data_IF_101067644298
#
_entry.id   IF_101067644298
#
_cell.length_a   1.000
_cell.length_b   1.000
_cell.length_c   1.000
_cell.angle_alpha   90.00
_cell.angle_beta   90.00
_cell.angle_gamma   90.00
#
_symmetry.space_group_name_H-M   'P 1'
#
loop_
_entity.id
_entity.type
_entity.pdbx_description
1 polymer ?
#
# COMPACT_ATOMS: atom_id res chain seq x y z
N UNK A 1 0.61 10.76 -11.85
CA UNK A 1 0.33 10.54 -10.21
C UNK A 1 1.67 9.46 -9.78
N UNK A 2 2.39 10.16 -8.49
CA UNK A 2 3.39 9.33 -8.23
C UNK A 2 2.78 8.15 -7.53
N UNK A 3 3.71 7.33 -7.47
CA UNK A 3 3.66 6.08 -6.83
C UNK A 3 4.65 5.90 -5.72
N UNK A 4 3.98 5.25 -4.49
CA UNK A 4 4.66 5.41 -3.04
C UNK A 4 4.28 3.69 -2.75
N UNK A 5 5.29 3.39 -1.81
CA UNK A 5 5.71 2.00 -0.82
C UNK A 5 5.44 2.42 0.38
N UNK A 6 4.26 2.03 0.91
CA UNK A 6 4.21 1.89 2.37
C UNK A 6 4.54 0.91 3.43
N UNK A 7 5.46 0.99 4.13
CA UNK A 7 5.66 -0.15 5.36
C UNK A 7 5.02 0.18 6.70
N UNK A 8 4.01 -1.13 6.88
CA UNK A 8 3.36 -1.02 8.12
C UNK A 8 3.99 -2.10 9.00
N UNK A 9 4.65 -2.24 10.06
CA UNK A 9 4.85 -3.17 11.28
C UNK A 9 3.45 -3.31 11.44
N UNK A 10 3.21 -4.55 11.75
CA UNK A 10 2.31 -5.67 11.95
C UNK A 10 2.72 -6.95 12.52
N UNK A 11 3.10 -7.16 13.74
CA UNK A 11 4.06 -8.49 13.98
C UNK A 11 2.63 -9.49 13.82
N UNK A 12 3.20 -10.69 13.30
CA UNK A 12 2.52 -11.63 13.17
C UNK A 12 1.74 -11.70 11.95
N UNK A 13 1.69 -10.64 11.10
CA UNK A 13 1.36 -10.30 9.89
C UNK A 13 1.26 -11.53 8.60
N UNK A 14 2.13 -12.11 9.03
CA UNK A 14 2.48 -13.67 8.03
C UNK A 14 1.37 -15.18 8.16
N UNK A 15 1.12 -14.54 9.62
CA UNK A 15 0.22 -15.98 10.48
C UNK A 15 -1.35 -15.62 10.39
N UNK A 16 -1.87 -13.91 9.40
CA UNK A 16 -3.22 -13.66 9.21
C UNK A 16 -3.88 -14.56 8.63
N UNK A 17 -5.37 -15.66 9.51
CA UNK A 17 -5.87 -16.23 8.11
C UNK A 17 -6.44 -15.23 7.38
N UNK A 18 -7.15 -15.86 6.03
CA UNK A 18 -7.38 -15.24 4.36
C UNK A 18 -8.29 -14.56 4.84
N UNK A 19 -8.93 -14.83 6.11
CA UNK A 19 -10.62 -14.02 6.01
C UNK A 19 -9.94 -12.89 6.66
N UNK A 20 -9.17 -12.67 7.73
CA UNK A 20 -9.09 -11.00 8.10
C UNK A 20 -8.01 -10.16 6.79
N UNK A 21 -7.40 -11.15 6.40
CA UNK A 21 -6.69 -10.54 5.57
C UNK A 21 -8.03 -9.61 4.18
N UNK A 22 -8.91 -10.61 4.13
CA UNK A 22 -10.34 -10.08 3.49
C UNK A 22 -10.86 -9.13 4.02
N UNK A 23 -10.80 -9.18 5.60
CA UNK A 23 -11.40 -7.50 6.34
C UNK A 23 -10.97 -6.70 6.24
N UNK A 24 -9.97 -7.02 6.14
CA UNK A 24 -8.36 -5.32 6.11
C UNK A 24 -8.73 -5.36 4.54
N UNK A 25 -8.76 -6.10 3.49
CA UNK A 25 -8.85 -5.58 2.02
C UNK A 25 -9.66 -4.71 1.74
N UNK A 26 -11.25 -5.21 2.58
CA UNK A 26 -12.23 -4.38 2.09
C UNK A 26 -12.26 -3.53 3.04
N UNK A 27 -12.01 -2.98 4.39
CA UNK A 27 -11.82 -1.81 5.02
C UNK A 27 -10.93 -1.02 3.99
N UNK A 28 -9.99 -1.05 3.40
CA UNK A 28 -9.10 -0.56 2.61
C UNK A 28 -10.01 0.01 1.20
N UNK A 29 -10.52 -0.53 0.65
CA UNK A 29 -11.41 -0.41 -0.46
C UNK A 29 -12.30 0.67 -0.30
N UNK A 30 -12.91 0.40 0.89
CA UNK A 30 -13.87 1.32 1.46
C UNK A 30 -13.28 2.37 1.79
N UNK A 31 -12.80 2.76 2.36
CA UNK A 31 -11.93 4.23 2.57
C UNK A 31 -11.02 4.62 1.49
N UNK A 32 -10.83 3.76 0.13
CA UNK A 32 -10.23 4.50 -0.65
C UNK A 32 -11.91 4.70 -1.81
N UNK A 33 -13.15 4.02 -1.87
CA UNK A 33 -13.87 4.76 -2.42
C UNK A 33 -14.19 5.94 -1.92
N UNK A 34 -14.01 6.15 -0.32
CA UNK A 34 -14.48 7.37 0.35
C UNK A 34 -14.19 8.46 0.02
N UNK A 35 -12.70 8.51 -0.02
CA UNK A 35 -11.23 9.49 -0.61
C UNK A 35 -11.84 9.66 -2.00
N UNK A 36 -12.30 9.27 -2.93
CA UNK A 36 -12.42 9.19 -4.32
C UNK A 36 -11.19 8.49 -5.59
N UNK A 37 -11.43 8.82 -6.56
CA UNK A 37 -10.21 7.91 -7.61
C UNK A 37 -9.11 9.01 -7.29
N UNK A 38 -8.65 9.91 -6.92
CA UNK A 38 -7.51 10.24 -7.10
C UNK A 38 -6.00 9.34 -6.34
N UNK A 39 -6.95 8.49 -5.35
CA UNK A 39 -5.87 7.44 -4.54
C UNK A 39 -6.45 5.68 -5.26
N UNK A 40 -5.04 5.11 -5.72
CA UNK A 40 -5.87 4.02 -6.00
C UNK A 40 -4.06 2.73 -5.26
N UNK A 41 -5.00 2.03 -4.74
CA UNK A 41 -4.42 0.63 -4.41
C UNK A 41 -4.20 -0.36 -5.71
N UNK A 42 -2.74 -0.50 -5.78
CA UNK A 42 -2.54 -1.83 -6.43
C UNK A 42 -2.34 -2.97 -6.13
N UNK A 43 -1.16 -3.17 -5.32
CA UNK A 43 -1.46 -4.00 -4.54
C UNK A 43 -0.50 -4.18 -2.94
N UNK A 44 -0.59 -5.49 -2.14
CA UNK A 44 0.41 -5.86 -0.95
C UNK A 44 0.72 -6.75 -1.01
N UNK A 45 2.08 -6.95 -0.56
CA UNK A 45 2.83 -7.91 0.14
C UNK A 45 2.78 -7.86 1.57
N UNK A 46 2.31 -9.33 2.08
CA UNK A 46 2.15 -9.73 3.52
C UNK A 46 3.57 -10.63 3.56
N UNK A 47 4.07 -10.03 4.50
CA UNK A 47 5.71 -10.82 4.77
C UNK A 47 5.15 -11.35 6.39
N UNK A 48 6.31 -11.58 7.51
CA UNK A 48 5.85 -12.72 8.60
C UNK A 48 5.95 -10.87 9.48
N UNK A 49 6.02 -10.24 9.43
CA UNK A 49 5.59 -9.33 10.63
C UNK A 49 5.34 -7.63 10.23
N UNK A 50 4.84 -7.67 8.23
CA UNK A 50 5.14 -6.66 7.95
C UNK A 50 4.22 -6.39 6.54
N UNK A 51 3.56 -5.42 6.68
CA UNK A 51 2.81 -5.73 4.76
C UNK A 51 3.39 -4.45 4.09
N UNK A 52 3.62 -4.46 3.04
CA UNK A 52 4.05 -3.60 2.10
C UNK A 52 3.15 -3.22 0.91
N UNK A 53 2.40 -2.10 1.07
CA UNK A 53 1.35 -1.82 0.49
C UNK A 53 2.19 -0.62 -1.25
N UNK A 54 1.49 -0.90 -2.35
CA UNK A 54 2.17 0.32 -3.54
C UNK A 54 0.69 0.53 -3.46
N UNK A 55 0.49 2.28 -3.52
CA UNK A 55 -0.55 3.38 -3.99
C UNK A 55 0.17 4.22 -5.05
N UNK A 56 -0.88 4.39 -5.80
CA UNK A 56 -0.80 5.58 -6.93
C UNK A 56 -1.54 6.70 -6.34
N UNK A 57 -0.71 8.27 -5.77
CA UNK A 57 -1.68 9.03 -5.09
C UNK A 57 -1.19 10.54 -6.00
N UNK A 58 -1.86 11.66 -5.54
CA UNK A 58 -1.38 12.97 -5.71
C UNK A 58 0.05 13.35 -5.05
N UNK A 59 0.20 13.42 -3.18
CA UNK A 59 0.88 13.29 -2.78
C UNK A 59 1.16 12.48 -1.94
N UNK A 60 2.21 12.61 -0.89
CA UNK A 60 2.03 11.99 0.79
C UNK A 60 0.92 11.82 1.64
N UNK A 61 0.46 13.18 1.55
CA UNK A 61 -0.45 13.15 2.42
C UNK A 61 -1.87 12.58 2.12
N UNK A 62 -2.30 12.28 0.74
CA UNK A 62 -3.18 11.24 0.65
C UNK A 62 -2.94 10.04 0.83
N UNK A 63 -1.88 9.45 1.14
CA UNK A 63 -1.38 8.25 1.72
C UNK A 63 -1.61 8.29 2.99
N UNK A 64 -1.31 9.08 3.57
CA UNK A 64 -1.30 9.38 5.13
C UNK A 64 -2.84 9.50 5.30
N UNK A 65 -3.97 10.22 4.85
CA UNK A 65 -4.96 10.24 5.13
C UNK A 65 -5.85 9.22 4.99
N UNK A 66 -5.66 8.24 4.10
CA UNK A 66 -5.95 6.57 3.98
C UNK A 66 -5.84 6.06 5.26
N UNK A 67 -4.61 5.45 5.39
CA UNK A 67 -3.85 5.19 6.51
C UNK A 67 -4.64 5.76 8.25
N UNK A 68 -4.60 7.34 8.58
CA UNK A 68 -5.36 8.04 9.41
C UNK A 68 -6.98 7.15 9.29
N UNK A 69 -7.59 7.47 8.09
CA UNK A 69 -9.09 6.86 7.92
C UNK A 69 -9.16 5.35 7.85
N UNK A 70 -8.55 4.89 7.80
CA UNK A 70 -8.31 3.32 8.17
C UNK A 70 -8.00 2.26 8.83
N UNK A 71 -7.15 3.32 10.35
CA UNK A 71 -6.66 3.02 11.47
C UNK A 71 -5.48 2.09 10.43
N UNK A 72 -4.97 1.97 9.68
CA UNK A 72 -3.94 1.92 9.48
C UNK A 72 -2.28 1.88 9.79
N UNK A 73 -1.49 1.24 10.15
CA UNK A 73 -0.18 1.81 10.62
C UNK A 73 0.33 2.08 9.45
N UNK A 74 1.38 3.49 9.07
CA UNK A 74 2.01 3.47 7.84
C UNK A 74 3.27 4.37 8.48
N UNK A 75 4.34 3.16 9.19
CA UNK A 75 5.67 3.37 9.81
C UNK A 75 6.15 4.48 8.44
N UNK A 76 6.25 3.66 7.51
CA UNK A 76 7.68 4.46 6.54
C UNK A 76 6.70 4.47 5.39
N UNK A 77 6.81 5.78 4.69
CA UNK A 77 6.53 5.80 3.24
C UNK A 77 7.21 6.23 2.27
N UNK A 78 7.73 5.69 1.33
CA UNK A 78 8.45 5.83 0.43
C UNK A 78 8.43 6.23 -1.03
N UNK A 79 8.26 7.55 -1.30
CA UNK A 79 8.27 7.88 -3.16
C UNK A 79 9.14 6.88 -4.18
N UNK A 80 8.03 6.18 -4.72
CA UNK A 80 9.17 5.63 -6.18
C UNK A 80 9.58 6.48 -7.33
N UNK A 81 11.17 6.05 -6.91
CA UNK A 81 11.46 7.11 -7.78
C UNK A 81 11.28 6.55 -9.09
N UNK A 82 11.75 4.82 -9.56
CA UNK A 82 11.99 4.12 -10.18
C UNK A 82 11.30 2.97 -10.50
N UNK A 83 10.98 2.05 -11.46
CA UNK A 83 10.65 1.02 -11.83
C UNK A 83 11.39 0.04 -12.32
N UNK A 84 11.96 -1.14 -11.83
CA UNK A 84 12.74 -1.66 -12.67
C UNK A 84 12.87 -3.05 -12.94
N UNK A 85 12.98 -3.62 -13.95
CA UNK A 85 12.42 -5.40 -14.10
C UNK A 85 13.28 -5.98 -15.11
N UNK A 86 13.63 -6.90 -15.58
CA UNK A 86 14.22 -7.69 -16.71
C UNK A 86 14.41 -6.77 -17.73
N UNK A 87 13.16 -5.94 -18.26
CA UNK A 87 13.45 -5.74 -19.79
C UNK A 87 14.41 -4.68 -19.21
N UNK A 88 14.31 -3.38 -17.99
CA UNK A 88 15.31 -2.52 -17.90
C UNK A 88 16.81 -2.83 -18.40
N UNK A 89 16.85 -4.35 -18.51
CA UNK A 89 18.80 -4.43 -18.97
C UNK A 89 18.52 -4.52 -20.47
N UNK A 90 17.14 -4.56 -21.10
CA UNK A 90 17.42 -4.87 -22.14
C UNK A 90 18.53 -3.20 -23.36
N UNK A 91 19.23 -3.70 -24.59
CA UNK A 91 19.75 -2.26 -25.02
C UNK A 91 19.10 -2.19 -25.90
N UNK A 92 18.45 -0.87 -26.17
CA UNK A 92 17.67 -0.49 -27.00
C UNK A 92 18.33 -0.12 -28.76
#
# INVERSE_FOLDING_TARGET
MPKFVIERELTGAGKLPRQELQAISQKSCGVLRDMGPQIQWQQSFVTDDKIYCVYIAPDEEAVKTHARKGGFPANRISTVRAVIDPTTAEVA
#
